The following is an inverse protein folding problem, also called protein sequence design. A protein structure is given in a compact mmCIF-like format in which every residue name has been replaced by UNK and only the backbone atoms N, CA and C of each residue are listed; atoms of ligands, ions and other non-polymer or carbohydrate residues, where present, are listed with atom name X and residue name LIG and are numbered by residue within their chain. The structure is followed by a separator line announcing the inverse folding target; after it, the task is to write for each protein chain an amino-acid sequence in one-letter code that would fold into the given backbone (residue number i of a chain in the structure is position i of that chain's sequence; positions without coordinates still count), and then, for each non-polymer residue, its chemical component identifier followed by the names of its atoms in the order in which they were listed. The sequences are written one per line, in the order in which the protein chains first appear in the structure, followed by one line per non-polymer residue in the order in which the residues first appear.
data_IF_202304328076
#
_entry.id   IF_202304328076
#
_cell.length_a   1.000
_cell.length_b   1.000
_cell.length_c   1.000
_cell.angle_alpha   90.00
_cell.angle_beta   90.00
_cell.angle_gamma   90.00
#
_symmetry.space_group_name_H-M   'P 1'
#
loop_
_entity.id
_entity.type
_entity.pdbx_description
1 polymer ?
#
# COMPACT_ATOMS: atom_id res chain seq x y z
N UNK A 1 4.86 8.92 37.72
CA UNK A 1 3.57 9.01 36.87
C UNK A 1 4.21 8.48 35.33
N UNK A 2 4.03 7.48 35.19
CA UNK A 2 4.54 6.59 34.07
C UNK A 2 3.15 7.16 32.73
N UNK A 3 4.77 8.19 32.09
CA UNK A 3 3.60 8.36 30.74
C UNK A 3 2.38 7.97 30.28
N UNK A 4 1.60 9.31 29.84
CA UNK A 4 0.08 8.71 29.03
C UNK A 4 0.55 8.74 27.77
N UNK A 5 1.23 7.53 27.32
CA UNK A 5 2.26 7.10 26.02
C UNK A 5 1.23 5.70 25.27
N UNK A 6 0.29 6.29 25.16
CA UNK A 6 -0.72 6.18 23.71
C UNK A 6 -1.25 7.66 23.28
N UNK A 7 -0.67 6.95 21.78
CA UNK A 7 -0.81 7.93 20.58
C UNK A 7 -2.24 7.17 20.21
N UNK A 8 -3.08 8.61 19.92
CA UNK A 8 -4.56 8.59 19.73
C UNK A 8 -4.69 8.02 18.81
N UNK A 9 -5.54 6.41 18.16
CA UNK A 9 -5.35 6.29 16.83
C UNK A 9 -6.39 6.59 16.38
N UNK A 10 -6.17 6.79 14.54
CA UNK A 10 -6.73 7.51 13.68
C UNK A 10 -8.41 7.24 13.64
N UNK A 11 -9.31 8.15 14.01
CA UNK A 11 -10.86 7.70 13.01
C UNK A 11 -10.78 7.23 12.31
N UNK A 12 -10.44 6.17 12.04
CA UNK A 12 -10.49 5.09 10.73
C UNK A 12 -8.66 5.53 9.66
N UNK A 13 -8.06 4.51 10.23
CA UNK A 13 -6.71 4.60 9.62
C UNK A 13 -6.75 3.04 8.44
N UNK A 14 -6.17 2.90 7.14
CA UNK A 14 -6.30 1.61 6.33
C UNK A 14 -4.84 1.48 6.24
N UNK A 15 -4.63 0.17 6.17
CA UNK A 15 -2.86 -0.37 5.03
C UNK A 15 -3.34 -0.73 3.66
N UNK A 16 -1.93 -0.39 3.08
CA UNK A 16 -2.45 -0.07 1.32
C UNK A 16 -1.23 -1.52 1.53
N UNK A 17 -1.06 -2.36 0.42
CA UNK A 17 0.08 -3.21 0.39
C UNK A 17 0.21 -2.70 -1.01
N UNK A 18 1.40 -1.68 -1.50
CA UNK A 18 2.31 -1.01 -2.37
C UNK A 18 3.37 -2.16 -2.86
N UNK A 19 3.26 -1.75 -5.02
CA UNK A 19 4.60 -2.44 -5.53
C UNK A 19 4.75 -1.24 -6.30
N UNK A 20 5.79 -0.14 -5.93
CA UNK A 20 5.49 0.88 -7.00
C UNK A 20 6.83 1.12 -7.72
N UNK A 21 6.62 1.47 -8.73
CA UNK A 21 7.48 1.23 -9.77
C UNK A 21 7.33 2.30 -11.28
N UNK A 22 7.95 2.09 -12.00
CA UNK A 22 8.18 3.43 -13.33
C UNK A 22 7.66 2.46 -14.09
N UNK A 23 6.78 1.46 -14.57
CA UNK A 23 6.41 0.27 -15.41
C UNK A 23 7.55 -0.13 -15.77
N UNK A 24 6.90 -1.18 -17.07
CA UNK A 24 7.73 -2.73 -17.49
C UNK A 24 7.93 -3.76 -16.68
N UNK A 25 8.55 -4.65 -17.70
CA UNK A 25 8.72 -6.11 -16.90
C UNK A 25 8.38 -6.27 -15.57
N UNK A 26 9.25 -5.32 -14.48
CA UNK A 26 9.27 -5.87 -13.28
C UNK A 26 8.56 -5.70 -12.52
N UNK A 27 6.99 -4.45 -13.08
CA UNK A 27 5.96 -4.46 -12.33
C UNK A 27 4.94 -5.64 -12.44
N UNK A 28 4.95 -6.61 -13.37
CA UNK A 28 4.17 -8.25 -13.19
C UNK A 28 5.19 -8.77 -11.84
N UNK A 29 5.99 -8.89 -12.00
CA UNK A 29 6.93 -9.58 -10.97
C UNK A 29 6.61 -9.51 -9.41
N UNK A 30 7.00 -7.84 -9.20
CA UNK A 30 6.35 -7.52 -7.91
C UNK A 30 5.52 -7.53 -7.82
N UNK A 31 4.45 -7.03 -8.10
CA UNK A 31 2.60 -7.30 -8.15
C UNK A 31 2.61 -8.82 -7.68
N UNK A 32 2.74 -9.90 -7.96
CA UNK A 32 3.12 -11.52 -8.65
C UNK A 32 3.18 -11.86 -6.98
N UNK A 33 3.96 -11.20 -6.63
CA UNK A 33 4.81 -11.57 -5.12
C UNK A 33 4.26 -11.22 -4.18
N UNK A 34 3.40 -10.20 -4.18
CA UNK A 34 2.34 -9.76 -3.01
C UNK A 34 1.21 -10.68 -2.67
N UNK A 35 0.81 -10.67 -4.23
CA UNK A 35 -0.36 -11.25 -4.00
C UNK A 35 -0.09 -12.94 -3.46
N UNK A 36 0.97 -13.62 -3.43
CA UNK A 36 1.02 -14.75 -2.90
C UNK A 36 1.70 -14.62 -1.63
N UNK A 37 2.51 -13.68 -1.47
CA UNK A 37 2.50 -13.53 0.10
C UNK A 37 1.46 -13.02 0.57
N UNK A 38 -0.09 -12.38 0.43
CA UNK A 38 -0.91 -12.21 0.73
C UNK A 38 -1.82 -13.36 0.93
N UNK A 39 -2.28 -14.15 -0.19
CA UNK A 39 -2.46 -15.17 0.32
C UNK A 39 -2.10 -16.15 1.12
N UNK A 40 -0.77 -16.42 1.38
CA UNK A 40 0.21 -17.35 2.32
C UNK A 40 0.04 -16.80 4.25
N UNK A 41 -0.17 -15.55 4.02
CA UNK A 41 -0.20 -15.22 5.16
C UNK A 41 -2.20 -15.18 5.65
N UNK A 42 -3.01 -16.00 4.70
CA UNK A 42 -4.62 -16.39 5.09
C UNK A 42 -4.85 -17.97 4.76
N UNK A 43 -3.82 -18.95 4.39
CA UNK A 43 -4.22 -20.11 4.18
C UNK A 43 -5.03 -20.68 2.99
N UNK A 44 -5.29 -21.48 2.88
CA UNK A 44 -5.65 -22.33 1.72
C UNK A 44 -7.57 -21.72 1.42
N UNK A 45 -8.28 -20.92 2.83
CA UNK A 45 -9.27 -21.03 2.67
C UNK A 45 -9.53 -19.51 3.15
N UNK A 46 -8.21 -18.98 3.05
CA UNK A 46 -7.55 -17.31 2.88
C UNK A 46 -8.74 -16.35 1.54
N UNK A 47 -7.77 -15.54 1.74
CA UNK A 47 -7.70 -14.80 0.15
C UNK A 47 -7.43 -15.71 -0.84
N UNK A 48 -8.75 -15.55 -1.78
CA UNK A 48 -8.60 -15.96 -3.34
C UNK A 48 -7.77 -14.75 -3.94
N UNK A 49 -6.99 -15.10 -5.14
CA UNK A 49 -6.04 -14.69 -5.47
C UNK A 49 -6.84 -13.61 -6.10
N UNK A 50 -7.60 -13.66 -6.60
CA UNK A 50 -8.73 -12.41 -7.10
C UNK A 50 -8.69 -11.43 -5.80
N UNK A 51 -9.14 -11.51 -4.52
CA UNK A 51 -9.59 -11.10 -3.55
C UNK A 51 -8.12 -10.37 -2.91
N UNK A 52 -6.97 -11.31 -3.17
CA UNK A 52 -5.60 -10.78 -2.99
C UNK A 52 -4.84 -9.46 -3.84
N UNK A 53 -5.58 -9.59 -5.17
CA UNK A 53 -5.38 -8.50 -6.14
C UNK A 53 -5.62 -7.29 -5.87
N UNK A 54 -7.22 -7.35 -5.51
CA UNK A 54 -8.10 -6.17 -4.84
C UNK A 54 -7.48 -5.14 -3.67
N UNK A 55 -6.53 -5.86 -2.80
CA UNK A 55 -5.49 -5.35 -2.12
C UNK A 55 -4.10 -4.59 -2.39
N UNK A 56 -4.17 -4.91 -3.70
CA UNK A 56 -2.31 -4.91 -3.95
C UNK A 56 -2.72 -3.54 -5.20
N UNK A 57 -1.65 -2.46 -4.81
CA UNK A 57 -1.49 -1.21 -5.81
C UNK A 57 0.00 -1.29 -6.36
N UNK A 58 -0.19 -1.70 -7.46
CA UNK A 58 0.99 -1.61 -8.11
C UNK A 58 1.01 -0.60 -9.80
N UNK A 59 2.50 -0.55 -9.71
CA UNK A 59 2.44 0.76 -10.47
C UNK A 59 2.86 2.15 -10.27
N UNK A 60 2.61 3.20 -10.82
CA UNK A 60 3.44 4.05 -10.69
C UNK A 60 3.11 5.24 -9.67
N UNK A 61 3.83 6.03 -8.67
CA UNK A 61 3.21 7.01 -7.83
C UNK A 61 1.78 7.35 -8.01
N UNK A 62 1.27 7.45 -8.74
CA UNK A 62 0.30 8.29 -9.23
C UNK A 62 -1.44 7.42 -9.53
N UNK A 63 -0.83 5.79 -9.12
CA UNK A 63 -1.74 5.08 -9.32
C UNK A 63 -2.04 4.83 -7.33
N UNK A 64 -1.02 4.78 -6.41
CA UNK A 64 -1.34 4.63 -5.28
C UNK A 64 -2.43 6.49 -4.88
N UNK A 65 -1.36 7.28 -5.38
CA UNK A 65 -1.99 8.91 -5.66
C UNK A 65 -3.89 8.60 -5.50
N UNK A 66 -4.21 8.18 -6.60
CA UNK A 66 -5.53 7.89 -6.28
C UNK A 66 -5.92 6.90 -6.00
N UNK A 67 -5.46 5.84 -5.55
CA UNK A 67 -6.34 4.56 -4.70
C UNK A 67 -6.11 5.53 -2.79
N UNK A 68 -5.03 6.51 -3.18
CA UNK A 68 -5.62 7.23 -1.26
C UNK A 68 -6.77 8.08 -1.41
N UNK A 69 -6.56 9.07 -2.69
CA UNK A 69 -7.07 10.09 -2.70
C UNK A 69 -8.89 9.62 -2.40
N UNK A 70 -8.98 8.54 -2.98
CA UNK A 70 -10.73 7.42 -2.98
C UNK A 70 -10.73 7.44 -1.34
N UNK A 71 -10.13 6.75 -0.48
CA UNK A 71 -9.99 6.26 1.02
C UNK A 71 -10.10 7.53 2.01
N UNK A 72 -9.40 8.88 1.60
CA UNK A 72 -9.63 10.32 2.06
C UNK A 72 -10.77 10.53 1.67
N UNK A 73 -11.49 10.52 0.61
CA UNK A 73 -13.15 10.82 0.24
C UNK A 73 -13.93 9.92 0.98
N UNK A 74 -14.20 8.46 1.05
CA UNK A 74 -14.50 7.57 2.21
C UNK A 74 -13.97 7.77 3.75
N UNK A 75 -13.05 8.94 3.74
CA UNK A 75 -13.08 9.42 5.55
C UNK A 75 -11.80 9.46 6.28
N UNK A 76 -10.89 7.99 5.61
CA UNK A 76 -9.69 7.72 5.55
C UNK A 76 -8.32 8.70 5.78
N UNK A 77 -7.96 8.95 7.05
CA UNK A 77 -7.23 10.17 7.13
C UNK A 77 -5.38 9.83 8.02
N UNK A 78 -5.82 8.03 7.66
CA UNK A 78 -3.89 7.91 8.32
C UNK A 78 -4.21 6.55 7.31
N UNK A 79 -3.14 6.71 6.78
CA UNK A 79 -2.40 5.25 5.80
C UNK A 79 -1.18 4.68 6.29
N UNK A 80 -0.98 3.46 6.32
CA UNK A 80 -0.26 2.64 6.24
C UNK A 80 0.63 1.96 4.86
N UNK A 81 1.53 2.59 4.57
CA UNK A 81 1.63 1.64 3.17
C UNK A 81 3.01 0.97 3.47
N UNK A 82 2.27 -0.48 3.12
CA UNK A 82 2.91 -1.46 3.18
C UNK A 82 4.04 -1.61 1.78
N UNK A 83 5.59 -1.54 1.76
CA UNK A 83 6.06 -1.35 0.46
C UNK A 83 6.76 -2.82 0.40
N UNK A 84 6.50 -4.03 -0.59
CA UNK A 84 7.02 -5.14 -0.51
C UNK A 84 7.63 -5.34 -2.07
N UNK A 85 7.90 -4.42 -3.04
CA UNK A 85 8.83 -4.50 -4.11
C UNK A 85 10.35 -4.66 -3.69
N UNK A 86 10.90 -5.32 -4.38
CA UNK A 86 12.85 -5.48 -3.64
C UNK A 86 13.93 -4.16 -4.10
N UNK A 87 13.28 -3.55 -4.62
CA UNK A 87 14.50 -1.99 -3.85
C UNK A 87 13.46 -1.81 -3.34
N UNK A 88 13.78 -1.32 -1.94
CA UNK A 88 13.51 -0.98 -1.17
C UNK A 88 13.47 0.81 -0.67
N UNK A 89 14.94 1.39 -1.47
CA UNK A 89 15.34 2.65 -1.06
C UNK A 89 14.54 3.42 -1.94
N UNK A 90 15.08 2.92 -3.77
CA UNK A 90 13.50 3.34 -4.72
C UNK A 90 12.32 3.59 -4.47
N UNK A 91 11.66 2.44 -3.46
CA UNK A 91 10.20 2.31 -3.41
C UNK A 91 10.35 3.62 -1.89
N UNK A 92 10.78 3.64 -1.65
CA UNK A 92 10.50 5.03 -0.66
C UNK A 92 10.39 6.14 -1.54
N UNK A 93 11.64 6.16 -2.90
CA UNK A 93 11.34 7.65 -3.00
C UNK A 93 9.94 7.87 -4.00
N UNK A 94 9.47 6.64 -4.60
CA UNK A 94 8.78 6.91 -5.50
C UNK A 94 7.38 6.96 -4.05
N UNK A 95 7.19 6.64 -3.18
CA UNK A 95 6.47 6.32 -1.95
C UNK A 95 6.25 8.49 -1.73
N UNK A 96 7.71 8.67 -1.19
CA UNK A 96 7.52 10.19 -1.94
C UNK A 96 7.14 11.18 -2.58
N UNK A 97 7.42 11.23 -4.20
CA UNK A 97 6.38 11.61 -5.16
C UNK A 97 5.13 11.11 -4.83
N UNK A 98 4.40 10.07 -4.41
CA UNK A 98 3.20 9.51 -4.34
C UNK A 98 2.71 10.88 -3.21
N UNK A 99 3.07 11.11 -2.60
CA UNK A 99 2.91 12.56 -1.49
C UNK A 99 3.21 13.48 -2.00
N UNK A 100 3.66 13.66 -2.67
CA UNK A 100 3.49 14.93 -3.46
C UNK A 100 2.42 15.24 -4.48
N UNK A 101 1.84 14.26 -5.05
CA UNK A 101 0.86 14.15 -6.04
C UNK A 101 -0.65 14.16 -4.95
N UNK A 102 -0.73 14.43 -3.63
CA UNK A 102 -1.96 14.47 -2.57
C UNK A 102 -1.74 15.43 -2.18
N UNK A 103 -1.04 16.36 -2.52
CA UNK A 103 -0.61 18.11 -1.82
C UNK A 103 -1.23 18.69 -3.26
N UNK A 104 -1.59 18.46 -4.01
CA UNK A 104 -2.38 18.92 -5.43
C UNK A 104 -4.16 19.29 -4.73
#
# INVERSE_FOLDING_TARGET
MASETGSRTPDIGTTVFADLNTGGEREHSGHTRVIGFLRSLTGARGLSERQADRLVVSGPPAKLADRLHRYREAGANTFVVNLSGSDLPGQYDLLARTRELLTE
#
